data_IF_285085892628
#
_entry.id   IF_285085892628
#
_cell.length_a   1.000
_cell.length_b   1.000
_cell.length_c   1.000
_cell.angle_alpha   90.00
_cell.angle_beta   90.00
_cell.angle_gamma   90.00
#
_symmetry.space_group_name_H-M   'P 1'
#
loop_
_entity.id
_entity.type
_entity.pdbx_description
1 polymer ?
#
# COMPACT_ATOMS: atom_id res chain seq x y z
N UNK A 1 -17.26 41.05 45.94
CA UNK A 1 -17.56 39.54 45.71
C UNK A 1 -17.97 39.81 44.21
N UNK A 2 -18.76 40.21 43.29
CA UNK A 2 -19.73 40.45 41.95
C UNK A 2 -18.43 40.42 41.06
N UNK A 3 -16.70 40.71 41.32
CA UNK A 3 -15.81 40.91 40.56
C UNK A 3 -14.94 39.73 40.66
N UNK A 4 -14.59 38.95 41.37
CA UNK A 4 -14.30 37.75 41.60
C UNK A 4 -15.18 36.20 40.84
N UNK A 5 -16.20 36.53 40.76
CA UNK A 5 -17.06 35.59 39.82
C UNK A 5 -16.79 35.76 38.28
N UNK A 6 -16.62 37.41 38.07
CA UNK A 6 -16.63 37.60 36.84
C UNK A 6 -15.42 36.55 36.00
N UNK A 7 -14.09 36.82 36.94
CA UNK A 7 -12.85 36.75 36.28
C UNK A 7 -12.60 35.04 36.18
N UNK A 8 -13.37 34.03 37.22
CA UNK A 8 -13.62 32.90 37.30
C UNK A 8 -14.35 32.17 36.55
N UNK A 9 -15.29 32.76 35.45
CA UNK A 9 -15.87 32.40 34.97
C UNK A 9 -15.31 32.54 33.14
N UNK A 10 -14.58 34.07 33.27
CA UNK A 10 -13.87 33.77 31.64
C UNK A 10 -12.81 32.89 31.92
N UNK A 11 -12.12 32.65 32.92
CA UNK A 11 -11.40 31.65 32.75
C UNK A 11 -11.44 30.03 32.63
N UNK A 12 -12.67 29.40 33.23
CA UNK A 12 -13.47 28.60 32.91
C UNK A 12 -13.56 28.44 31.37
N UNK A 13 -14.62 29.54 31.00
CA UNK A 13 -14.66 29.47 28.88
C UNK A 13 -13.54 29.37 28.56
N UNK A 14 -12.32 30.32 28.55
CA UNK A 14 -10.48 29.52 27.82
C UNK A 14 -10.50 28.13 28.47
N UNK A 15 -10.66 27.53 28.93
CA UNK A 15 -10.33 26.03 29.15
C UNK A 15 -11.23 25.08 28.73
N UNK A 16 -12.51 25.46 28.56
CA UNK A 16 -13.04 24.95 27.86
C UNK A 16 -13.01 24.93 26.41
N UNK A 17 -12.91 25.88 25.75
CA UNK A 17 -12.02 26.61 24.38
C UNK A 17 -10.92 25.94 23.97
N UNK A 18 -10.05 25.78 25.07
CA UNK A 18 -9.00 24.80 24.91
C UNK A 18 -8.75 23.77 24.80
N UNK A 19 -9.61 22.75 25.30
CA UNK A 19 -9.79 21.40 24.58
C UNK A 19 -9.55 21.35 23.13
N UNK A 20 -8.44 21.31 22.37
CA UNK A 20 -7.65 21.03 21.29
C UNK A 20 -8.36 20.02 20.51
N UNK A 21 -9.36 20.16 19.63
CA UNK A 21 -9.65 19.43 18.88
C UNK A 21 -8.43 18.74 18.06
N UNK A 22 -8.09 17.33 19.01
CA UNK A 22 -7.00 16.99 18.12
C UNK A 22 -7.83 15.69 17.45
N UNK A 23 -8.28 16.24 16.39
CA UNK A 23 -8.62 15.64 15.13
C UNK A 23 -7.67 14.69 15.07
N UNK A 24 -7.22 13.71 14.91
CA UNK A 24 -6.78 12.58 14.60
C UNK A 24 -6.96 11.97 13.28
N UNK A 25 -6.74 12.94 12.23
CA UNK A 25 -6.59 12.11 10.81
C UNK A 25 -6.42 10.46 10.84
N UNK A 26 -7.64 10.02 10.69
CA UNK A 26 -7.64 8.48 10.23
C UNK A 26 -7.79 8.50 9.18
N UNK A 27 -6.43 8.51 8.41
CA UNK A 27 -5.97 8.38 7.19
C UNK A 27 -6.09 6.91 6.79
N UNK A 28 -7.15 6.85 6.48
CA UNK A 28 -7.46 4.98 5.55
C UNK A 28 -6.97 5.37 4.14
N UNK A 29 -6.42 4.24 3.66
CA UNK A 29 -5.64 3.94 2.59
C UNK A 29 -6.92 3.77 2.08
N UNK A 30 -7.60 4.54 0.72
CA UNK A 30 -8.86 3.91 0.02
C UNK A 30 -8.61 4.62 -1.27
N UNK A 31 -8.90 3.61 -2.43
CA UNK A 31 -8.59 3.84 -3.70
C UNK A 31 -9.69 4.95 -3.70
N UNK A 32 -9.79 6.23 -3.50
CA UNK A 32 -10.71 7.72 -3.65
C UNK A 32 -10.70 7.87 -5.06
N UNK A 33 -11.95 8.13 -5.87
CA UNK A 33 -12.54 8.44 -7.29
C UNK A 33 -11.52 7.98 -8.13
N UNK A 34 -11.11 6.79 -7.84
CA UNK A 34 -10.27 5.60 -8.94
C UNK A 34 -11.45 5.24 -9.68
N UNK A 35 -11.07 4.93 -10.93
CA UNK A 35 -12.11 4.57 -11.94
C UNK A 35 -11.42 3.08 -12.64
N UNK A 36 -12.33 2.18 -13.29
CA UNK A 36 -11.95 1.23 -13.88
C UNK A 36 -10.92 0.86 -14.83
N UNK A 37 -10.15 0.00 -14.70
CA UNK A 37 -9.13 -0.14 -15.31
C UNK A 37 -9.24 -1.46 -16.39
N UNK A 38 -8.15 -1.83 -17.16
CA UNK A 38 -8.27 -2.55 -17.89
C UNK A 38 -6.67 -2.86 -18.15
N UNK A 39 -6.26 -4.28 -18.56
CA UNK A 39 -5.22 -5.73 -19.03
C UNK A 39 -3.79 -5.11 -19.75
N UNK A 40 -3.28 -3.97 -18.95
CA UNK A 40 -1.93 -3.40 -18.62
C UNK A 40 -0.87 -3.50 -17.80
N UNK A 41 -1.73 -4.18 -16.32
CA UNK A 41 -1.51 -4.28 -15.31
C UNK A 41 -1.11 -5.99 -14.59
N UNK A 42 -1.03 -7.15 -15.73
CA UNK A 42 -0.88 -8.36 -15.17
C UNK A 42 0.03 -8.84 -14.42
N UNK A 43 1.12 -7.81 -14.04
CA UNK A 43 2.05 -7.84 -13.37
C UNK A 43 1.75 -7.75 -12.07
N UNK A 44 -0.09 -7.13 -11.43
CA UNK A 44 -0.32 -7.09 -10.42
C UNK A 44 -0.95 -8.57 -10.05
N UNK A 45 -0.92 -8.41 -8.27
CA UNK A 45 -1.40 -9.80 -7.91
C UNK A 45 -2.58 -9.49 -6.94
N UNK A 46 -3.50 -10.11 -6.82
CA UNK A 46 -4.55 -10.43 -5.52
C UNK A 46 -4.45 -11.41 -4.82
N UNK A 47 -4.23 -11.08 -3.73
CA UNK A 47 -3.57 -11.79 -2.30
C UNK A 47 -4.95 -12.33 -1.36
N UNK A 48 -5.09 -13.57 -1.27
CA UNK A 48 -6.08 -13.65 -0.37
C UNK A 48 -5.11 -14.48 1.13
N UNK A 49 -6.49 -13.81 2.30
CA UNK A 49 -5.78 -14.81 3.59
C UNK A 49 -7.48 -14.77 4.11
N UNK A 50 -7.60 -16.73 4.28
CA UNK A 50 -8.62 -17.03 4.53
C UNK A 50 -10.20 -16.94 3.79
N UNK A 51 -9.21 -16.57 2.34
CA UNK A 51 -11.05 -16.68 1.35
C UNK A 51 -11.25 -14.38 1.22
N UNK A 52 -10.61 -13.97 1.93
CA UNK A 52 -10.18 -12.59 1.86
C UNK A 52 -9.91 -12.14 1.30
N UNK A 53 -10.05 -10.72 1.05
CA UNK A 53 -9.07 -10.05 0.25
C UNK A 53 -7.87 -9.56 1.40
N UNK A 54 -6.58 -9.69 1.32
CA UNK A 54 -5.77 -8.82 2.29
C UNK A 54 -4.84 -8.00 1.66
N UNK A 55 -3.94 -8.30 0.82
CA UNK A 55 -3.29 -7.14 0.12
C UNK A 55 -2.84 -7.44 -1.67
N UNK A 56 -2.13 -6.39 -2.32
CA UNK A 56 -1.74 -6.65 -3.38
C UNK A 56 -0.18 -7.27 -3.71
N UNK A 57 0.36 -7.31 -4.85
CA UNK A 57 1.44 -7.36 -5.41
C UNK A 57 1.74 -7.57 -6.40
N UNK A 58 2.97 -7.86 -6.52
CA UNK A 58 4.13 -7.34 -7.87
C UNK A 58 4.45 -8.77 -8.32
N UNK A 59 3.90 -9.44 -9.66
CA UNK A 59 4.80 -10.87 -9.79
C UNK A 59 5.77 -10.19 -10.62
N UNK A 60 7.08 -10.92 -10.07
CA UNK A 60 8.43 -10.88 -11.17
C UNK A 60 8.91 -11.25 -11.55
N UNK A 61 9.10 -12.91 -11.42
CA UNK A 61 9.34 -13.91 -12.00
C UNK A 61 8.64 -15.22 -12.16
N UNK A 62 8.42 -15.87 -12.39
CA UNK A 62 7.95 -17.47 -12.77
C UNK A 62 7.38 -18.02 -11.45
N UNK A 63 7.94 -17.63 -10.25
CA UNK A 63 7.50 -17.93 -9.03
C UNK A 63 7.44 -16.99 -7.85
N UNK A 64 7.93 -15.72 -8.23
CA UNK A 64 7.86 -14.97 -6.92
C UNK A 64 7.17 -14.00 -7.03
N UNK A 65 6.38 -13.54 -6.08
CA UNK A 65 5.70 -12.25 -5.71
C UNK A 65 6.17 -11.27 -4.54
N UNK A 66 6.62 -9.83 -5.01
CA UNK A 66 6.80 -9.38 -4.07
C UNK A 66 5.61 -8.37 -3.55
N UNK A 67 5.58 -8.02 -2.50
CA UNK A 67 4.23 -7.52 -1.36
C UNK A 67 5.14 -6.93 -0.25
N UNK A 68 4.11 -6.18 0.30
CA UNK A 68 4.78 -5.99 1.81
C UNK A 68 4.74 -7.08 3.01
N UNK A 69 5.80 -6.45 3.73
CA UNK A 69 5.98 -7.67 4.77
C UNK A 69 4.79 -7.65 5.84
N UNK A 70 3.57 -6.72 6.35
CA UNK A 70 2.80 -6.57 6.62
C UNK A 70 1.90 -7.22 6.09
N UNK A 71 1.52 -7.25 5.00
CA UNK A 71 -0.04 -8.32 4.19
C UNK A 71 0.93 -9.93 4.50
N UNK A 72 1.98 -10.49 4.92
CA UNK A 72 2.30 -11.70 4.66
C UNK A 72 3.10 -12.41 6.72
N UNK A 73 2.59 -11.16 7.77
CA UNK A 73 2.92 -11.30 8.80
C UNK A 73 1.77 -11.46 9.70
N UNK A 74 1.75 -12.57 10.96
CA UNK A 74 0.70 -12.35 12.19
C UNK A 74 0.50 -11.08 12.44
N UNK A 75 -0.61 -11.06 12.77
CA UNK A 75 -1.30 -9.65 13.48
C UNK A 75 -0.72 -9.78 15.23
N UNK A 76 0.05 -8.77 15.70
CA UNK A 76 0.86 -8.82 17.13
C UNK A 76 1.35 -9.85 17.01
N UNK A 77 2.42 -9.92 16.64
CA UNK A 77 3.66 -11.41 16.64
C UNK A 77 4.88 -10.12 16.07
N UNK A 78 5.99 -10.82 16.53
CA UNK A 78 7.42 -10.86 16.18
C UNK A 78 7.72 -10.92 14.53
N UNK A 79 7.05 -10.52 13.80
CA UNK A 79 7.11 -11.05 12.21
C UNK A 79 6.94 -12.50 12.44
N UNK A 80 6.17 -12.86 13.08
CA UNK A 80 5.73 -14.55 12.93
C UNK A 80 4.88 -15.14 11.01
N UNK A 81 5.14 -15.50 10.09
CA UNK A 81 4.73 -15.39 8.91
C UNK A 81 3.03 -16.02 8.87
N UNK A 82 2.39 -15.92 8.37
CA UNK A 82 1.55 -16.08 8.21
C UNK A 82 1.17 -17.60 7.55
N UNK A 83 0.61 -18.74 8.12
CA UNK A 83 0.59 -20.20 7.25
C UNK A 83 0.50 -20.01 5.91
N UNK A 84 1.33 -20.35 5.13
CA UNK A 84 1.04 -20.96 3.66
C UNK A 84 -0.27 -21.08 3.60
N UNK A 85 -0.53 -22.66 4.30
CA UNK A 85 -2.44 -22.91 3.78
C UNK A 85 -3.08 -21.71 3.70
N UNK A 86 -3.24 -20.62 4.36
CA UNK A 86 -4.32 -19.68 4.56
C UNK A 86 -4.17 -18.88 3.09
N UNK A 87 -2.90 -18.62 2.48
CA UNK A 87 -2.33 -17.29 1.18
C UNK A 87 -3.19 -18.41 0.35
N UNK A 88 -3.27 -17.40 -0.50
CA UNK A 88 -3.95 -17.72 -2.02
C UNK A 88 -3.36 -16.36 -2.76
N UNK A 89 -2.84 -16.73 -4.17
CA UNK A 89 -2.43 -15.62 -5.07
C UNK A 89 -3.09 -15.99 -5.81
N UNK A 90 -3.73 -14.86 -6.75
CA UNK A 90 -4.54 -14.48 -8.13
C UNK A 90 -3.38 -13.48 -9.04
N UNK A 91 -3.90 -14.13 -10.43
CA UNK A 91 -2.90 -13.44 -11.23
C UNK A 91 -4.08 -13.15 -12.32
N UNK A 92 -3.45 -12.04 -13.72
CA UNK A 92 -3.91 -11.89 -14.88
C UNK A 92 -5.25 -11.38 -15.45
N UNK A 93 -5.77 -11.27 -14.68
CA UNK A 93 -7.38 -10.83 -14.91
C UNK A 93 -7.76 -9.58 -14.36
N UNK A 94 -8.60 -8.85 -14.60
CA UNK A 94 -8.92 -7.36 -13.88
C UNK A 94 -10.58 -7.76 -12.80
N UNK A 95 -10.87 -9.18 -13.07
CA UNK A 95 -12.17 -9.20 -12.18
C UNK A 95 -11.53 -10.13 -11.31
N UNK A 96 -11.50 -10.26 -10.08
CA UNK A 96 -11.75 -11.31 -8.89
C UNK A 96 -12.56 -12.46 -9.43
N UNK A 97 -13.82 -11.96 -9.62
CA UNK A 97 -14.29 -13.82 -10.06
C UNK A 97 -13.79 -14.56 -11.03
N UNK A 98 -13.57 -13.86 -12.29
CA UNK A 98 -12.57 -14.36 -13.19
C UNK A 98 -11.74 -15.09 -13.13
N UNK A 99 -10.84 -14.45 -12.03
CA UNK A 99 -9.15 -15.04 -11.55
C UNK A 99 -9.49 -16.06 -10.46
N UNK A 100 -10.96 -16.04 -9.45
CA UNK A 100 -11.13 -17.43 -8.98
C UNK A 100 -11.84 -18.54 -9.59
N UNK A 101 -12.09 -18.26 -10.66
CA UNK A 101 -12.87 -19.25 -11.62
C UNK A 101 -12.30 -19.96 -12.28
N UNK A 102 -10.76 -19.63 -12.60
CA UNK A 102 -9.97 -19.88 -13.92
C UNK A 102 -8.09 -20.12 -12.93
N UNK A 103 -8.53 -21.98 -12.73
CA UNK A 103 -7.10 -22.28 -11.75
C UNK A 103 -5.97 -22.27 -12.63
N UNK A 104 -6.05 -21.54 -13.46
CA UNK A 104 -4.52 -21.16 -14.43
C UNK A 104 -4.25 -20.53 -13.69
N UNK A 105 -4.85 -19.39 -13.48
CA UNK A 105 -4.52 -17.69 -12.91
C UNK A 105 -5.08 -17.72 -10.98
N UNK A 106 -4.36 -19.14 -10.14
CA UNK A 106 -4.54 -18.94 -8.48
C UNK A 106 -3.26 -20.10 -8.75
N UNK A 107 -2.55 -19.66 -7.29
CA UNK A 107 -1.43 -20.54 -6.66
C UNK A 107 -1.53 -20.48 -5.62
N UNK A 108 -0.89 -21.75 -4.76
CA UNK A 108 -0.80 -21.88 -3.14
C UNK A 108 0.22 -21.19 -2.95
N UNK A 109 0.57 -21.16 -1.78
CA UNK A 109 1.68 -20.47 -1.45
C UNK A 109 2.80 -21.51 -0.78
N UNK A 110 4.14 -21.64 -1.21
CA UNK A 110 5.32 -22.49 -0.79
C UNK A 110 6.17 -21.74 0.17
N UNK A 111 6.82 -20.45 -0.12
CA UNK A 111 7.10 -20.17 1.55
C UNK A 111 7.28 -18.43 1.20
N UNK A 112 7.31 -18.04 2.51
CA UNK A 112 7.32 -16.36 2.68
C UNK A 112 8.56 -16.29 3.20
N UNK A 113 9.28 -15.05 3.19
CA UNK A 113 10.34 -14.79 3.43
C UNK A 113 10.09 -13.06 3.42
N UNK A 114 10.02 -12.73 5.14
CA UNK A 114 10.11 -11.21 5.57
C UNK A 114 11.42 -10.36 5.52
N UNK A 115 11.66 -9.58 5.13
CA UNK A 115 12.67 -8.53 5.33
C UNK A 115 13.07 -8.95 7.03
N UNK A 116 14.34 -9.17 7.35
CA UNK A 116 15.06 -9.17 8.74
C UNK A 116 14.90 -8.45 9.66
N UNK A 117 14.93 -6.70 8.60
CA UNK A 117 14.75 -5.46 9.28
C UNK A 117 13.71 -5.13 9.55
N UNK A 118 12.89 -5.71 9.26
CA UNK A 118 11.24 -5.50 9.10
C UNK A 118 10.29 -5.59 10.99
N UNK A 119 10.13 -5.06 11.58
CA UNK A 119 9.23 -5.32 12.61
C UNK A 119 8.11 -5.21 13.10
N UNK A 120 6.88 -5.68 12.72
CA UNK A 120 5.62 -5.57 12.90
C UNK A 120 5.22 -4.66 14.30
N UNK A 121 5.52 -4.65 15.43
CA UNK A 121 5.89 -4.08 16.27
C UNK A 121 5.56 -2.41 16.44
N UNK A 122 6.50 -1.95 14.91
CA UNK A 122 6.47 -0.61 14.96
C UNK A 122 5.25 -0.20 14.46
N UNK A 123 4.11 -0.85 13.61
CA UNK A 123 2.83 -0.63 12.91
C UNK A 123 3.09 -0.21 11.80
N UNK A 124 2.25 0.53 11.43
CA UNK A 124 2.49 1.51 9.96
C UNK A 124 3.67 2.33 10.02
N UNK A 125 4.45 2.84 10.79
CA UNK A 125 5.75 3.22 10.85
C UNK A 125 7.17 2.45 10.76
N UNK A 126 6.82 1.02 10.14
CA UNK A 126 7.65 0.23 9.84
C UNK A 126 8.51 0.33 8.79
N UNK A 127 9.95 0.54 9.23
CA UNK A 127 10.98 0.45 7.86
C UNK A 127 11.08 -0.99 7.30
N UNK A 128 11.58 -0.86 6.12
CA UNK A 128 12.06 -2.57 5.86
C UNK A 128 10.34 -3.08 5.37
N UNK A 129 9.49 -2.41 5.13
CA UNK A 129 7.74 -3.22 5.10
C UNK A 129 7.69 -4.08 3.64
N UNK A 130 8.69 -5.02 3.32
CA UNK A 130 8.81 -5.54 2.06
C UNK A 130 9.14 -7.15 2.72
N UNK A 131 8.51 -8.04 1.43
CA UNK A 131 8.63 -9.30 1.81
C UNK A 131 8.35 -10.23 0.69
N UNK A 132 9.03 -11.24 0.34
CA UNK A 132 8.90 -12.35 -1.26
C UNK A 132 7.86 -13.32 -0.90
N UNK A 133 6.29 -13.89 -1.29
CA UNK A 133 6.09 -14.66 -1.51
C UNK A 133 6.87 -15.98 -2.66
N UNK A 134 6.92 -16.96 -2.48
CA UNK A 134 7.52 -18.16 -3.42
C UNK A 134 6.16 -18.79 -3.51
N UNK A 135 5.58 -19.36 -4.45
CA UNK A 135 4.19 -19.81 -4.99
C UNK A 135 4.48 -21.13 -5.20
N UNK A 136 3.65 -22.15 -4.97
CA UNK A 136 4.05 -23.49 -4.87
C UNK A 136 3.79 -24.67 -6.33
N UNK A 137 4.23 -23.54 -7.37
CA UNK A 137 4.59 -23.21 -8.61
C UNK A 137 4.54 -22.75 -9.74
N UNK A 138 4.97 -22.44 -10.93
CA UNK A 138 4.88 -21.42 -12.06
C UNK A 138 4.24 -21.12 -12.10
N UNK A 139 3.97 -19.33 -12.68
CA UNK A 139 2.73 -19.13 -13.59
C UNK A 139 3.27 -18.78 -14.78
N UNK A 140 2.34 -19.31 -15.83
CA UNK A 140 2.90 -18.53 -17.07
C UNK A 140 1.41 -18.10 -17.89
N UNK A 141 2.52 -17.52 -19.06
CA UNK A 141 1.52 -16.18 -20.17
C UNK A 141 0.84 -15.14 -19.00
N UNK A 142 1.56 -14.85 -18.00
CA UNK A 142 1.27 -13.91 -17.04
C UNK A 142 2.47 -12.58 -17.42
N UNK A 143 1.96 -10.95 -17.62
CA UNK A 143 2.86 -9.84 -18.03
C UNK A 143 4.05 -10.65 -16.31
N UNK A 144 5.39 -10.24 -16.17
CA UNK A 144 6.13 -9.88 -14.96
C UNK A 144 6.35 -8.39 -14.92
N UNK A 145 6.35 -8.06 -13.62
CA UNK A 145 6.83 -6.72 -13.37
C UNK A 145 8.62 -6.92 -13.88
N UNK A 146 8.77 -5.76 -14.51
CA UNK A 146 10.50 -5.18 -14.63
C UNK A 146 10.79 -4.86 -13.92
N UNK A 147 12.20 -5.49 -13.08
CA UNK A 147 12.93 -5.04 -12.00
C UNK A 147 13.52 -4.28 -12.67
N UNK A 148 13.98 -2.43 -12.10
CA UNK A 148 15.13 -1.71 -13.10
C UNK A 148 16.67 -1.73 -12.14
N UNK A 149 18.03 -2.23 -12.55
CA UNK A 149 18.60 -1.91 -12.15
C UNK A 149 18.83 -0.13 -12.16
N UNK A 150 20.08 0.09 -11.03
CA UNK A 150 20.11 1.11 -11.20
C UNK A 150 20.91 2.57 -12.67
N UNK A 151 21.24 1.58 -13.22
CA UNK A 151 21.67 1.82 -14.71
C UNK A 151 20.30 2.22 -15.45
N UNK A 152 19.36 1.31 -15.90
CA UNK A 152 18.54 1.60 -16.43
C UNK A 152 17.27 2.60 -15.68
N UNK A 153 17.39 3.04 -14.58
CA UNK A 153 16.72 4.05 -13.65
C UNK A 153 17.36 5.30 -14.48
N UNK A 154 18.36 5.26 -14.17
CA UNK A 154 19.26 6.51 -14.53
C UNK A 154 19.08 6.91 -15.99
N UNK A 155 19.12 6.17 -17.16
CA UNK A 155 18.89 6.12 -18.30
C UNK A 155 17.56 6.40 -18.50
N UNK A 156 16.83 5.82 -18.14
CA UNK A 156 15.02 6.26 -18.39
C UNK A 156 14.41 7.38 -17.77
N UNK A 157 14.75 7.35 -16.75
CA UNK A 157 13.72 8.03 -15.69
C UNK A 157 14.81 9.31 -15.09
N UNK A 158 16.30 9.28 -15.65
CA UNK A 158 16.84 10.46 -14.75
C UNK A 158 16.79 10.41 -13.69
N UNK A 159 16.81 9.20 -12.87
CA UNK A 159 17.23 8.80 -11.63
C UNK A 159 17.95 8.22 -10.67
N UNK A 160 18.88 8.77 -10.07
CA UNK A 160 19.84 7.99 -9.06
C UNK A 160 19.61 7.72 -8.00
N UNK A 161 19.54 6.83 -7.22
CA UNK A 161 19.29 5.70 -5.75
C UNK A 161 20.15 6.28 -4.60
N UNK A 162 21.31 7.13 -5.38
CA UNK A 162 22.31 7.16 -4.13
C UNK A 162 21.38 7.74 -2.97
N UNK A 163 20.59 8.63 -2.35
CA UNK A 163 19.76 8.75 -1.44
C UNK A 163 18.53 8.89 -1.11
N UNK A 164 17.97 7.91 -2.08
CA UNK A 164 16.45 7.62 -2.35
C UNK A 164 16.13 8.66 -3.35
N UNK A 165 14.89 8.46 -3.47
CA UNK A 165 14.30 8.95 -4.88
C UNK A 165 14.13 10.90 -4.78
N UNK A 166 14.98 11.19 -4.99
CA UNK A 166 14.44 12.79 -5.53
C UNK A 166 13.55 13.32 -6.54
N UNK A 167 12.44 13.18 -6.61
CA UNK A 167 11.83 13.69 -7.37
C UNK A 167 11.88 15.13 -7.65
N UNK A 168 12.24 15.80 -8.92
CA UNK A 168 12.63 17.11 -8.85
C UNK A 168 11.16 17.90 -9.19
N UNK A 169 10.87 18.82 -7.73
CA UNK A 169 9.31 19.56 -7.76
C UNK A 169 9.08 20.29 -8.93
N UNK A 170 9.87 21.05 -9.83
CA UNK A 170 9.57 21.59 -10.78
C UNK A 170 8.62 20.59 -12.22
N UNK A 171 8.95 19.57 -11.90
CA UNK A 171 8.07 19.03 -12.74
C UNK A 171 6.87 17.99 -12.72
N UNK A 172 6.37 18.89 -11.41
CA UNK A 172 5.05 18.44 -11.01
C UNK A 172 3.56 19.26 -10.92
N UNK A 173 2.31 19.19 -11.58
CA UNK A 173 1.43 20.31 -11.58
C UNK A 173 0.12 19.54 -11.33
N UNK A 174 -1.31 19.64 -10.76
CA UNK A 174 -1.70 18.89 -10.43
C UNK A 174 -2.35 18.30 -12.01
N UNK A 175 -2.43 19.04 -12.86
CA UNK A 175 -2.77 18.65 -14.44
C UNK A 175 -2.11 17.89 -14.58
N UNK A 176 -0.95 17.38 -14.41
CA UNK A 176 -0.20 16.30 -14.74
C UNK A 176 0.79 15.28 -13.56
N UNK A 177 -0.29 14.19 -13.26
CA UNK A 177 0.03 13.52 -11.94
C UNK A 177 1.09 12.68 -12.97
N UNK A 178 1.71 11.52 -11.87
CA UNK A 178 3.21 11.11 -12.61
C UNK A 178 3.32 9.88 -11.76
N UNK A 179 2.43 9.92 -10.63
CA UNK A 179 2.13 8.36 -10.57
C UNK A 179 0.56 7.98 -10.11
N UNK A 180 0.44 6.36 -10.15
CA UNK A 180 -0.74 5.61 -10.28
C UNK A 180 -0.85 4.81 -9.69
N UNK A 181 -1.86 4.74 -8.30
CA UNK A 181 -1.91 3.40 -7.44
C UNK A 181 -3.08 2.86 -7.77
N UNK A 182 -2.63 1.36 -8.28
CA UNK A 182 -4.04 0.35 -9.23
C UNK A 182 -3.84 -0.54 -8.68
N UNK A 183 -5.55 -1.26 -7.71
CA UNK A 183 -5.17 -2.20 -7.35
C UNK A 183 -7.25 -2.56 -6.72
N UNK A 184 -7.11 -3.79 -6.29
CA UNK A 184 -8.73 -4.09 -5.95
C UNK A 184 -8.87 -3.50 -4.39
N UNK A 185 -8.19 -3.02 -4.27
CA UNK A 185 -8.20 -2.66 -2.92
C UNK A 185 -9.29 -1.76 -2.19
N UNK A 186 -9.55 -1.26 -0.97
CA UNK A 186 -10.89 -1.08 -0.13
C UNK A 186 -10.71 0.33 -1.04
N UNK A 187 -12.61 0.91 -1.34
CA UNK A 187 -13.35 2.13 -2.34
C UNK A 187 -13.41 2.96 -1.12
N UNK A 188 -13.75 4.30 -1.56
CA UNK A 188 -14.31 5.34 -0.11
C UNK A 188 -15.42 4.46 0.35
N UNK A 189 -16.64 3.28 -0.27
CA UNK A 189 -17.37 2.87 0.53
C UNK A 189 -16.98 1.59 1.17
N UNK A 190 -15.64 1.42 1.34
CA UNK A 190 -15.08 0.85 2.46
C UNK A 190 -15.12 -0.81 2.38
N UNK A 191 -15.55 -0.85 0.49
CA UNK A 191 -15.71 -2.26 0.30
C UNK A 191 -14.42 -2.71 -1.09
N UNK A 192 -14.35 -3.60 -0.38
CA UNK A 192 -12.91 -4.45 -2.29
C UNK A 192 -13.32 -4.71 -3.11
N UNK A 193 -12.91 -3.27 -4.17
CA UNK A 193 -13.72 -3.29 -5.47
C UNK A 193 -13.35 -4.70 -6.42
N UNK A 194 -14.49 -5.07 -7.32
CA UNK A 194 -14.47 -6.58 -7.83
C UNK A 194 -13.46 -6.25 -9.14
N UNK A 195 -13.60 -5.05 -9.42
CA UNK A 195 -12.36 -5.11 -10.72
C UNK A 195 -11.24 -4.19 -10.27
N UNK A 196 -10.51 -4.62 -11.01
CA UNK A 196 -9.42 -3.36 -11.10
C UNK A 196 -9.19 -1.97 -11.18
N UNK A 197 -9.17 -1.33 -9.95
CA UNK A 197 -9.23 0.31 -10.52
C UNK A 197 -7.85 0.85 -10.16
N UNK A 198 -7.69 2.49 -11.39
CA UNK A 198 -6.88 3.38 -10.83
C UNK A 198 -7.10 4.47 -10.53
N UNK A 199 -6.01 5.26 -9.91
CA UNK A 199 -6.73 6.40 -9.40
C UNK A 199 -4.88 7.05 -9.31
N UNK A 200 -4.99 8.40 -9.79
CA UNK A 200 -3.95 8.83 -9.91
C UNK A 200 -3.20 9.86 -8.84
N UNK A 201 -2.15 9.76 -8.32
CA UNK A 201 -1.32 10.34 -7.49
C UNK A 201 -0.30 11.53 -7.82
N UNK A 202 -0.73 12.25 -6.45
CA UNK A 202 1.24 13.50 -6.95
C UNK A 202 1.82 12.68 -5.85
N UNK A 203 3.63 12.93 -6.03
CA UNK A 203 4.18 12.96 -5.24
C UNK A 203 4.01 13.84 -4.17
N UNK A 204 4.48 13.59 -3.11
CA UNK A 204 4.54 15.11 -1.96
C UNK A 204 5.99 14.81 -1.44
N UNK A 205 6.78 15.97 -1.39
CA UNK A 205 8.06 15.50 -0.86
C UNK A 205 7.29 15.75 1.10
N UNK A 206 8.83 14.90 1.36
CA UNK A 206 8.92 13.81 2.64
C UNK A 206 9.46 14.89 3.56
N UNK A 207 10.03 16.03 2.84
CA UNK A 207 10.85 17.60 4.07
C UNK A 207 9.52 17.79 4.54
N UNK A 208 9.12 17.43 5.24
CA UNK A 208 7.89 18.09 6.17
C UNK A 208 8.63 19.19 7.32
N UNK A 209 8.44 20.25 7.26
CA UNK A 209 7.53 21.09 7.91
C UNK A 209 7.83 20.68 9.44
N UNK A 210 9.57 20.88 9.56
CA UNK A 210 9.99 21.05 11.34
C UNK A 210 10.16 22.32 11.44
N UNK A 211 10.00 23.63 10.28
CA UNK A 211 9.84 25.20 10.29
C UNK A 211 8.33 25.74 10.56
N UNK A 212 7.45 25.47 11.56
CA UNK A 212 6.66 26.55 11.89
C UNK A 212 6.73 25.75 12.80
#
# INVERSE_FOLDING_TARGET
MKFLIKKTLIILICIITFSSFNSYANINSRIINGYETSSSFDFLTYIEKDNSYRCGGFFVDESHVITAAHCVTEEYTKNTPIKVERLKVYFGDNSIDKMKTNPNLIRDVNLITINNDYDHRFGFNNPNDIAIIKLSAPVNNIRKAKLLDSNELKEKFNLELTNGLKLEKNSFNLANPNLAAIGWGKTEINQVADKLRATYLLSVSGRKLQDK
#
